data_IF_252035359699
#
_entry.id   IF_252035359699
#
_cell.length_a   1.000
_cell.length_b   1.000
_cell.length_c   1.000
_cell.angle_alpha   90.00
_cell.angle_beta   90.00
_cell.angle_gamma   90.00
#
_symmetry.space_group_name_H-M   'P 1'
#
loop_
_entity.id
_entity.type
_entity.pdbx_description
1 polymer ?
#
# COMPACT_ATOMS: atom_id res chain seq x y z
N UNK A 1 -0.90 -7.97 -1.67
CA UNK A 1 -1.58 -8.75 -0.84
C UNK A 1 -1.06 -8.48 0.54
N UNK A 2 -1.64 -8.56 1.42
CA UNK A 2 -2.01 -8.05 3.18
C UNK A 2 -0.42 -8.98 3.85
N UNK A 3 0.01 -7.62 4.46
CA UNK A 3 1.43 -7.67 5.52
C UNK A 3 1.40 -7.79 6.77
N UNK A 4 1.96 -8.61 7.83
CA UNK A 4 1.39 -9.04 9.40
C UNK A 4 2.12 -7.89 9.79
N UNK A 5 1.74 -6.50 10.47
CA UNK A 5 2.16 -5.25 10.84
C UNK A 5 1.99 -5.05 12.55
N UNK A 6 2.74 -5.13 13.22
CA UNK A 6 2.18 -5.23 14.63
C UNK A 6 1.41 -5.76 15.06
N UNK A 7 0.06 -5.48 15.10
CA UNK A 7 -0.85 -6.46 15.01
C UNK A 7 -2.13 -6.53 14.43
N UNK A 8 -2.21 -6.00 12.99
CA UNK A 8 -3.21 -6.05 12.25
C UNK A 8 -2.24 -6.28 10.97
N UNK A 9 -3.25 -7.23 10.19
CA UNK A 9 -2.83 -6.92 9.14
C UNK A 9 -3.36 -6.02 7.86
N UNK A 10 -2.55 -5.50 7.15
CA UNK A 10 -2.37 -4.51 6.12
C UNK A 10 -2.20 -4.46 4.40
N UNK A 11 -2.93 -3.88 4.03
CA UNK A 11 -2.42 -3.72 2.70
C UNK A 11 -1.09 -2.59 2.35
N UNK A 12 -0.20 -3.28 2.80
CA UNK A 12 1.30 -2.58 2.58
C UNK A 12 1.39 -1.92 1.53
N UNK A 13 1.37 -2.59 0.67
CA UNK A 13 1.55 -2.04 -0.83
C UNK A 13 0.78 -0.60 -1.12
N UNK A 14 -0.69 -0.46 -0.84
CA UNK A 14 -1.48 0.27 -1.16
C UNK A 14 -1.47 1.64 0.23
N UNK A 15 -0.48 1.24 0.40
CA UNK A 15 -0.74 2.93 1.66
C UNK A 15 0.10 3.26 1.88
N UNK A 16 0.34 4.57 2.20
CA UNK A 16 1.68 5.38 2.49
C UNK A 16 1.96 5.60 3.83
N UNK A 17 3.39 6.34 3.99
CA UNK A 17 4.24 6.06 4.96
C UNK A 17 3.49 6.42 6.38
N UNK A 18 2.59 7.61 6.14
CA UNK A 18 2.18 8.08 6.62
C UNK A 18 0.90 7.01 8.22
N UNK A 19 0.04 6.70 6.94
CA UNK A 19 -0.60 5.17 7.21
C UNK A 19 -0.16 4.36 7.76
N UNK A 20 0.99 3.71 8.17
CA UNK A 20 1.57 2.55 8.12
C UNK A 20 2.51 2.72 9.74
N UNK A 21 3.10 3.86 9.47
CA UNK A 21 4.59 3.92 10.85
C UNK A 21 3.31 4.79 11.57
N UNK A 22 3.20 5.79 11.91
CA UNK A 22 1.89 7.24 12.08
C UNK A 22 0.07 6.97 12.76
N UNK A 23 0.16 5.85 11.71
CA UNK A 23 -1.44 5.44 11.89
C UNK A 23 -2.03 6.59 11.30
N UNK A 24 -2.11 7.53 10.69
CA UNK A 24 -2.62 8.66 10.10
C UNK A 24 -3.31 8.67 8.92
N UNK A 25 -4.41 8.26 9.22
CA UNK A 25 -5.35 8.00 7.87
C UNK A 25 -6.45 9.58 7.97
N UNK A 26 -6.06 9.88 6.28
CA UNK A 26 -7.29 11.19 5.67
C UNK A 26 -7.17 10.67 4.66
N UNK A 27 -7.88 11.57 3.94
CA UNK A 27 -8.49 11.92 2.04
C UNK A 27 -6.92 11.90 1.82
N UNK A 28 -5.74 11.84 1.90
CA UNK A 28 -4.80 12.25 1.28
C UNK A 28 -4.09 10.70 1.07
N UNK A 29 -4.45 10.08 2.20
CA UNK A 29 -4.11 8.38 2.02
C UNK A 29 -4.69 7.17 1.02
N UNK A 30 -6.28 8.26 1.36
CA UNK A 30 -7.10 7.53 0.06
C UNK A 30 -6.60 7.57 -1.29
N UNK A 31 -6.14 8.88 -1.72
CA UNK A 31 -5.55 9.61 -2.94
C UNK A 31 -4.24 8.48 -3.65
N UNK A 32 -3.29 8.72 -2.10
CA UNK A 32 -1.97 7.46 -2.60
C UNK A 32 -2.47 6.10 -3.03
N UNK A 33 -3.74 5.88 -2.32
CA UNK A 33 -4.07 4.20 -2.72
C UNK A 33 -4.61 3.98 -3.73
N UNK A 34 -5.07 5.39 -4.46
CA UNK A 34 -5.86 5.49 -5.25
C UNK A 34 -5.18 5.45 -6.81
N UNK A 35 -3.80 6.36 -6.42
CA UNK A 35 -2.54 6.40 -7.32
C UNK A 35 -2.24 5.02 -7.76
N UNK A 36 -1.83 4.07 -6.34
CA UNK A 36 -1.65 2.88 -6.47
C UNK A 36 -2.47 1.90 -7.35
N UNK A 37 -3.85 2.01 -6.86
CA UNK A 37 -4.99 1.49 -8.21
C UNK A 37 -4.76 1.91 -9.47
N UNK A 38 -5.20 2.84 -10.26
CA UNK A 38 -4.42 3.78 -11.27
C UNK A 38 -3.55 2.91 -11.55
N UNK A 39 -2.21 2.95 -11.26
CA UNK A 39 -1.04 1.96 -11.98
C UNK A 39 -1.16 0.58 -12.44
N UNK A 40 -2.27 -0.40 -11.17
CA UNK A 40 -2.39 -1.61 -11.62
C UNK A 40 -3.30 -1.86 -12.76
N UNK A 41 -4.35 -0.71 -12.75
CA UNK A 41 -4.77 -0.99 -14.13
C UNK A 41 -4.45 -0.60 -15.08
N UNK A 42 -3.29 0.33 -15.21
CA UNK A 42 -2.42 0.27 -16.57
C UNK A 42 -1.17 -0.62 -16.56
N UNK A 43 -0.89 -1.08 -15.75
CA UNK A 43 -0.18 -2.72 -15.53
C UNK A 43 -0.53 -3.84 -15.54
N UNK A 44 -1.93 -3.98 -16.30
CA UNK A 44 -2.98 -5.28 -16.59
C UNK A 44 -2.63 -5.77 -15.11
N UNK A 45 -2.92 -5.48 -14.21
CA UNK A 45 -2.93 -6.25 -12.78
C UNK A 45 -2.00 -6.70 -12.31
N UNK A 46 -0.59 -6.11 -12.64
CA UNK A 46 0.48 -7.28 -11.85
C UNK A 46 0.54 -6.31 -10.50
N UNK A 47 1.24 -6.78 -9.24
CA UNK A 47 1.33 -7.01 -8.29
C UNK A 47 2.42 -5.34 -8.22
N UNK A 48 1.92 -4.29 -7.34
CA UNK A 48 2.57 -3.20 -7.01
C UNK A 48 3.62 -3.51 -6.26
N UNK A 49 5.39 -3.27 -6.92
CA UNK A 49 6.63 -3.14 -6.00
C UNK A 49 7.04 -5.19 -6.69
N UNK A 50 6.56 -5.95 -7.06
CA UNK A 50 6.54 -7.08 -7.13
C UNK A 50 8.20 -7.67 -6.96
N UNK A 51 9.18 -6.51 -7.55
CA UNK A 51 10.27 -7.37 -7.21
C UNK A 51 11.31 -6.83 -6.04
N UNK A 52 10.38 -5.91 -4.89
CA UNK A 52 10.51 -5.08 -3.85
C UNK A 52 10.28 -6.99 -2.87
N UNK A 53 10.65 -7.18 -1.55
CA UNK A 53 10.58 -7.86 -0.79
C UNK A 53 9.70 -6.83 0.34
N UNK A 54 8.34 -7.34 1.26
CA UNK A 54 7.96 -6.48 1.97
C UNK A 54 8.81 -6.35 3.75
N UNK A 55 10.08 -7.09 3.61
CA UNK A 55 10.87 -7.66 4.91
C UNK A 55 12.31 -5.87 4.89
N UNK A 56 12.10 -5.74 3.39
CA UNK A 56 13.31 -4.44 3.67
C UNK A 56 12.74 -2.86 2.94
#
# INVERSE_FOLDING_TARGET
EYYHYRQSWIPLRWLPSEAVFEDDFSTKTDVWSFGVLMWEVFSFGELPYADLTDDK
#
